data_IF_222200910949
#
_entry.id   IF_222200910949
#
_cell.length_a   1.000
_cell.length_b   1.000
_cell.length_c   1.000
_cell.angle_alpha   90.00
_cell.angle_beta   90.00
_cell.angle_gamma   90.00
#
_symmetry.space_group_name_H-M   'P 1'
#
loop_
_entity.id
_entity.type
_entity.pdbx_description
1 polymer ?
#
# COMPACT_ATOMS: atom_id res chain seq x y z
N UNK A 1 -14.83 0.66 -9.01
CA UNK A 1 -13.36 -0.05 -8.34
C UNK A 1 -14.06 -1.58 -8.37
N UNK A 2 -13.05 -2.15 -8.26
CA UNK A 2 -13.14 -3.49 -7.92
C UNK A 2 -11.97 -4.55 -6.89
N UNK A 3 -12.37 -4.85 -5.98
CA UNK A 3 -11.59 -5.62 -4.42
C UNK A 3 -11.65 -6.87 -4.15
N UNK A 4 -10.25 -7.58 -4.42
CA UNK A 4 -10.19 -9.12 -4.27
C UNK A 4 -9.12 -8.70 -2.82
N UNK A 5 -9.82 -9.52 -1.36
CA UNK A 5 -8.72 -9.69 -0.60
C UNK A 5 -8.31 -11.07 -0.21
N UNK A 6 -6.91 -10.94 -0.12
CA UNK A 6 -5.71 -12.04 -0.39
C UNK A 6 -5.61 -12.86 0.88
N UNK A 7 -6.44 -12.29 2.17
CA UNK A 7 -5.97 -12.63 3.92
C UNK A 7 -5.55 -11.41 4.86
N UNK A 8 -5.27 -11.39 6.02
CA UNK A 8 -5.03 -10.27 6.61
C UNK A 8 -5.47 -8.66 6.35
N UNK A 9 -4.18 -7.79 5.99
CA UNK A 9 -4.20 -6.47 5.07
C UNK A 9 -4.28 -7.16 3.87
N UNK A 10 -3.94 -8.12 2.94
CA UNK A 10 -3.59 -7.76 1.29
C UNK A 10 -4.42 -7.72 0.82
N UNK A 11 -4.81 -6.62 0.01
CA UNK A 11 -5.69 -5.64 -0.61
C UNK A 11 -5.54 -5.86 -1.98
N UNK A 12 -6.36 -6.48 -3.54
CA UNK A 12 -5.78 -5.92 -4.68
C UNK A 12 -6.96 -4.97 -4.82
N UNK A 13 -7.04 -3.77 -5.14
CA UNK A 13 -8.08 -2.64 -5.86
C UNK A 13 -7.80 -2.52 -7.87
N UNK A 14 -8.44 -2.66 -8.06
CA UNK A 14 -8.86 -2.81 -9.47
C UNK A 14 -9.72 -1.30 -9.53
N UNK A 15 -9.25 -0.18 -10.31
CA UNK A 15 -9.90 0.90 -10.55
C UNK A 15 -9.97 0.86 -11.97
N UNK A 16 -10.98 1.17 -12.67
CA UNK A 16 -11.82 1.66 -14.00
C UNK A 16 -11.76 2.86 -14.63
N UNK A 17 -11.39 3.61 -15.17
CA UNK A 17 -12.15 5.04 -15.86
C UNK A 17 -12.85 5.19 -16.86
N UNK A 18 -13.74 6.11 -16.73
CA UNK A 18 -14.65 6.27 -18.05
C UNK A 18 -13.61 6.00 -19.87
N UNK A 19 -12.82 5.86 -19.81
CA UNK A 19 -12.06 5.44 -20.51
C UNK A 19 -11.69 4.00 -21.18
N UNK A 20 -11.95 3.25 -19.98
CA UNK A 20 -11.91 1.69 -19.30
C UNK A 20 -10.12 1.44 -19.58
N UNK A 21 -9.01 2.73 -18.75
CA UNK A 21 -7.99 2.49 -18.75
C UNK A 21 -8.65 1.58 -17.39
N UNK A 22 -6.89 0.88 -16.93
CA UNK A 22 -6.78 -0.34 -15.54
C UNK A 22 -5.95 0.72 -15.03
N UNK A 23 -6.44 0.61 -13.55
CA UNK A 23 -4.80 0.78 -12.98
C UNK A 23 -5.17 -0.21 -11.47
N UNK A 24 -4.25 -0.80 -11.12
CA UNK A 24 -4.44 -1.72 -10.58
C UNK A 24 -3.16 -2.24 -9.51
N UNK A 25 -3.61 -1.97 -8.33
CA UNK A 25 -2.78 -1.45 -6.93
C UNK A 25 -3.23 -3.46 -6.02
N UNK A 26 -1.47 -3.32 -5.53
CA UNK A 26 -1.73 -4.18 -4.37
C UNK A 26 -1.00 -3.53 -3.59
N UNK A 27 -1.65 -3.93 -1.85
CA UNK A 27 -1.69 -3.07 -0.55
C UNK A 27 -1.00 -4.39 0.05
N UNK A 28 -0.22 -4.21 1.08
CA UNK A 28 0.36 -5.21 2.09
C UNK A 28 0.40 -6.98 2.18
N UNK A 29 1.29 -6.86 0.71
CA UNK A 29 1.54 -8.37 0.22
C UNK A 29 2.13 -9.32 1.35
N UNK A 30 1.92 -9.57 2.84
CA UNK A 30 2.48 -9.99 3.41
C UNK A 30 2.19 -11.48 3.75
N UNK A 31 2.72 -11.85 5.13
CA UNK A 31 3.10 -13.58 5.85
C UNK A 31 1.92 -14.05 5.83
N UNK A 32 0.73 -13.22 6.21
CA UNK A 32 -0.84 -14.20 6.64
C UNK A 32 -1.77 -14.07 5.53
N UNK A 33 -1.13 -13.51 4.02
CA UNK A 33 -1.94 -13.69 2.91
C UNK A 33 -1.42 -14.40 2.06
N UNK A 34 -2.59 -15.18 1.33
CA UNK A 34 -2.01 -15.80 0.35
C UNK A 34 -2.65 -16.08 -0.79
N UNK A 35 -2.16 -16.66 -2.16
CA UNK A 35 -2.46 -16.42 -3.60
C UNK A 35 -2.01 -14.91 -4.38
N UNK A 36 -1.32 -14.05 -3.90
CA UNK A 36 -0.92 -12.65 -4.69
C UNK A 36 0.16 -13.25 -5.35
N UNK A 37 0.85 -14.61 -4.69
CA UNK A 37 2.39 -14.29 -5.99
C UNK A 37 2.37 -14.43 -7.05
N UNK A 38 1.53 -15.16 -7.59
CA UNK A 38 0.73 -15.09 -9.21
C UNK A 38 0.45 -13.91 -9.66
N UNK A 39 0.25 -12.76 -9.03
CA UNK A 39 -0.18 -12.01 -10.06
C UNK A 39 0.42 -10.87 -10.82
N UNK A 40 -0.03 -10.96 -11.68
CA UNK A 40 0.83 -9.80 -13.42
C UNK A 40 -0.15 -8.78 -13.12
N UNK A 41 0.66 -7.27 -13.91
CA UNK A 41 0.00 -6.43 -14.91
C UNK A 41 -0.63 -5.24 -13.46
N UNK A 42 0.13 -5.47 -12.44
CA UNK A 42 -0.01 -4.18 -11.26
C UNK A 42 0.82 -2.94 -11.95
N UNK A 43 -0.04 -1.99 -11.75
CA UNK A 43 0.38 -0.17 -11.87
C UNK A 43 1.67 0.05 -10.71
N UNK A 44 1.20 -0.70 -9.17
CA UNK A 44 1.52 -0.49 -7.99
C UNK A 44 1.31 -1.57 -7.12
N UNK A 45 2.56 -1.45 -6.22
CA UNK A 45 2.33 -2.27 -4.82
C UNK A 45 2.21 -0.76 -3.52
N UNK A 46 2.13 -1.06 -2.85
CA UNK A 46 2.34 -0.05 -1.42
C UNK A 46 2.48 -1.19 -0.65
N UNK A 47 3.10 -0.51 0.76
CA UNK A 47 3.33 -1.11 1.78
C UNK A 47 3.03 -0.39 2.52
N UNK A 48 2.68 -0.26 3.62
CA UNK A 48 2.15 0.34 4.64
C UNK A 48 2.83 0.92 5.77
N UNK A 49 3.39 -0.17 6.51
CA UNK A 49 4.51 -0.98 7.55
C UNK A 49 5.85 -1.84 7.20
N UNK A 50 6.72 -1.85 8.04
CA UNK A 50 7.85 -2.94 7.58
C UNK A 50 7.73 -4.32 8.38
N UNK A 51 6.30 -4.50 9.27
CA UNK A 51 6.03 -5.94 9.89
C UNK A 51 5.64 -6.89 8.80
N UNK A 52 6.11 -8.49 8.57
CA UNK A 52 6.31 -8.94 8.53
C UNK A 52 4.75 -9.89 7.31
N UNK A 53 3.58 -9.58 8.00
CA UNK A 53 2.86 -9.67 8.16
C UNK A 53 1.95 -8.67 7.12
N UNK A 54 2.56 -7.38 6.81
CA UNK A 54 2.22 -6.79 5.85
C UNK A 54 3.27 -6.65 4.60
N UNK A 55 4.55 -6.97 4.99
CA UNK A 55 5.78 -6.88 4.09
C UNK A 55 6.37 -8.49 4.39
N UNK A 56 6.07 -9.27 3.41
CA UNK A 56 6.95 -10.25 3.32
C UNK A 56 8.15 -10.34 2.04
N UNK A 57 9.08 -10.16 2.88
CA UNK A 57 10.43 -9.99 1.87
C UNK A 57 10.57 -11.15 1.56
N UNK A 58 10.37 -12.53 1.74
CA UNK A 58 11.03 -14.13 1.00
C UNK A 58 9.63 -13.90 -0.08
N UNK A 59 8.48 -13.25 -0.73
CA UNK A 59 7.80 -13.82 -1.44
C UNK A 59 7.69 -12.25 -2.35
N UNK A 60 8.14 -11.29 -1.90
CA UNK A 60 8.16 -9.97 -2.35
C UNK A 60 9.03 -9.86 -3.92
N UNK A 61 10.11 -10.48 -3.92
CA UNK A 61 11.46 -10.96 -4.98
C UNK A 61 10.58 -11.44 -6.27
N UNK A 62 9.53 -12.00 -6.38
CA UNK A 62 9.08 -13.30 -7.41
C UNK A 62 7.83 -12.14 -7.44
N UNK A 63 7.10 -11.33 -7.02
CA UNK A 63 6.18 -10.65 -7.30
C UNK A 63 6.88 -9.34 -7.83
N UNK A 64 8.13 -8.63 -7.52
CA UNK A 64 8.35 -8.10 -8.56
C UNK A 64 9.18 -8.48 -9.72
N UNK A 65 9.72 -9.18 -9.83
CA UNK A 65 10.34 -10.09 -10.77
C UNK A 65 8.99 -10.42 -12.23
N UNK A 66 7.41 -10.53 -11.39
CA UNK A 66 6.60 -10.62 -12.22
C UNK A 66 5.96 -9.31 -12.76
N UNK A 67 6.23 -8.35 -12.34
CA UNK A 67 5.75 -7.03 -12.23
C UNK A 67 7.02 -6.26 -12.20
N UNK A 68 7.83 -6.15 -13.05
CA UNK A 68 8.93 -5.11 -13.35
C UNK A 68 8.59 -3.27 -13.54
N UNK A 69 7.28 -3.64 -13.45
CA UNK A 69 6.65 -2.22 -14.59
C UNK A 69 6.09 -1.79 -13.23
N UNK A 70 5.74 -2.04 -12.29
CA UNK A 70 5.03 -1.79 -10.64
C UNK A 70 5.68 -0.66 -9.91
N UNK A 71 5.18 0.61 -10.08
CA UNK A 71 5.62 1.50 -8.97
C UNK A 71 5.77 1.04 -7.92
N UNK A 72 6.48 1.05 -6.65
CA UNK A 72 6.94 0.29 -5.29
C UNK A 72 6.81 1.94 -4.56
N UNK A 73 6.02 1.92 -3.61
CA UNK A 73 6.03 2.90 -2.49
C UNK A 73 5.68 1.94 -0.48
N UNK A 74 6.82 2.47 0.17
CA UNK A 74 6.23 2.27 1.58
C UNK A 74 6.67 3.33 2.47
N UNK A 75 6.16 3.46 3.24
CA UNK A 75 6.79 3.72 4.84
C UNK A 75 8.18 4.54 4.81
N UNK A 76 8.69 5.53 5.37
CA UNK A 76 10.09 5.53 5.15
C UNK A 76 10.93 4.67 5.60
N UNK A 77 10.50 4.31 6.47
CA UNK A 77 11.94 3.19 7.25
C UNK A 77 11.46 1.57 6.58
N UNK A 78 10.27 1.17 5.70
CA UNK A 78 10.63 0.04 5.42
C UNK A 78 10.89 0.75 4.12
N UNK A 79 11.05 1.36 3.25
CA UNK A 79 11.68 1.66 1.82
C UNK A 79 13.01 1.99 2.18
N UNK A 80 13.46 2.25 3.35
CA UNK A 80 14.84 2.24 3.47
C UNK A 80 15.42 0.55 3.83
N UNK A 81 14.81 0.02 4.36
CA UNK A 81 14.82 -1.21 4.62
C UNK A 81 14.93 -2.29 2.93
N UNK A 82 14.40 -2.27 2.06
CA UNK A 82 13.43 -2.74 1.46
C UNK A 82 15.20 -2.52 0.13
N UNK A 83 15.29 -0.94 0.25
CA UNK A 83 15.87 -0.45 -0.65
C UNK A 83 15.81 -0.55 -2.16
N UNK A 84 16.60 -0.63 -2.97
CA UNK A 84 16.11 -0.60 -4.85
C UNK A 84 15.23 0.69 -5.52
N UNK A 85 14.03 0.42 -5.61
CA UNK A 85 13.36 1.37 -6.55
C UNK A 85 11.93 1.62 -5.67
N UNK A 86 11.77 1.08 -3.87
CA UNK A 86 11.02 1.31 -3.06
C UNK A 86 11.37 2.98 -2.99
N UNK A 87 10.41 3.87 -3.19
CA UNK A 87 9.94 5.12 -2.89
C UNK A 87 9.59 5.19 -1.72
N UNK A 88 10.04 6.15 -0.69
CA UNK A 88 9.59 6.54 1.01
C UNK A 88 7.99 7.62 0.94
N UNK A 89 6.75 7.23 1.08
CA UNK A 89 5.79 7.76 1.35
C UNK A 89 5.66 8.88 2.70
N UNK A 90 5.58 10.24 2.71
CA UNK A 90 5.43 10.66 4.13
C UNK A 90 4.15 10.89 4.21
N UNK A 91 3.56 11.45 5.66
CA UNK A 91 2.07 12.20 6.12
C UNK A 91 2.66 12.91 5.01
N UNK A 92 1.38 13.77 3.94
CA UNK A 92 0.90 14.96 3.00
C UNK A 92 1.60 14.08 1.63
N UNK A 93 2.26 13.68 1.57
CA UNK A 93 2.81 13.51 -0.06
C UNK A 93 1.74 12.95 -0.66
N UNK A 94 1.70 13.43 -2.14
CA UNK A 94 0.26 13.46 -2.96
C UNK A 94 1.34 12.90 -4.44
N UNK A 95 1.16 11.96 -4.63
CA UNK A 95 1.50 11.39 -5.80
C UNK A 95 0.01 10.57 -6.98
N UNK A 96 0.83 10.11 -8.02
CA UNK A 96 -0.47 9.73 -9.19
C UNK A 96 -0.02 8.12 -9.60
N UNK A 97 -0.76 7.22 -9.68
CA UNK A 97 -0.69 5.99 -10.09
C UNK A 97 -1.90 5.68 -11.06
N UNK A 98 -1.14 5.95 -12.74
CA UNK A 98 -2.17 6.06 -13.46
C UNK A 98 -2.93 7.10 -13.51
N UNK A 99 -4.42 7.18 -13.34
CA UNK A 99 -5.38 7.89 -13.15
C UNK A 99 -6.03 7.97 -12.12
N UNK A 100 -4.80 7.66 -11.01
CA UNK A 100 -5.03 7.61 -9.93
C UNK A 100 -5.12 8.71 -9.14
N UNK A 101 -5.22 9.27 -8.17
CA UNK A 101 -4.22 10.46 -7.22
C UNK A 101 -4.17 9.30 -5.49
N UNK A 102 -3.12 9.62 -5.33
CA UNK A 102 -2.61 8.72 -4.12
C UNK A 102 -2.48 9.96 -2.94
N UNK A 103 -2.33 9.64 -1.44
CA UNK A 103 -2.11 11.05 -0.89
C UNK A 103 -1.90 9.31 0.48
N UNK A 104 -0.51 10.32 1.17
CA UNK A 104 -0.03 9.43 2.47
C UNK A 104 -0.50 10.18 3.45
N UNK A 105 -1.19 9.37 4.55
CA UNK A 105 -2.07 10.12 5.99
C UNK A 105 -1.51 8.90 6.62
N UNK A 106 -1.97 9.60 8.25
CA UNK A 106 -1.41 8.83 9.30
C UNK A 106 0.08 8.76 10.06
N UNK A 107 1.18 7.71 9.71
CA UNK A 107 2.01 8.11 9.97
C UNK A 107 2.69 7.41 11.36
N UNK A 108 1.96 6.55 11.72
CA UNK A 108 2.69 5.70 12.83
C UNK A 108 1.65 4.89 13.47
N UNK A 109 2.40 3.46 13.11
CA UNK A 109 1.91 2.70 14.11
C UNK A 109 1.07 2.03 15.37
N UNK A 110 -0.33 1.50 15.41
CA UNK A 110 -0.43 1.48 17.14
C UNK A 110 0.16 1.27 18.09
N UNK A 111 0.09 1.39 19.06
CA UNK A 111 0.31 0.74 19.91
C UNK A 111 0.45 -0.86 20.45
N UNK A 112 1.39 -1.58 20.08
CA UNK A 112 1.12 -2.84 20.13
C UNK A 112 1.01 -3.13 21.78
N UNK A 113 2.22 -2.46 22.25
CA UNK A 113 2.48 -2.67 23.67
C UNK A 113 3.46 -1.64 23.96
N UNK A 114 3.34 -1.06 25.64
CA UNK A 114 3.91 -0.12 26.06
C UNK A 114 5.89 -0.30 25.97
N UNK A 115 6.28 -1.53 26.18
CA UNK A 115 7.84 -1.67 25.70
C UNK A 115 7.95 -2.02 24.28
N UNK A 116 7.38 -2.28 23.34
CA UNK A 116 7.51 -2.44 22.28
C UNK A 116 7.86 -0.85 21.12
N UNK A 117 8.96 -0.59 20.98
CA UNK A 117 8.60 0.54 19.87
C UNK A 117 7.75 0.68 18.81
N UNK A 118 7.15 1.96 18.84
CA UNK A 118 6.00 2.22 17.52
C UNK A 118 7.32 2.51 16.31
N UNK A 119 6.67 2.29 15.94
CA UNK A 119 7.28 2.09 14.31
C UNK A 119 6.66 2.28 13.30
N UNK A 120 7.22 3.23 11.95
CA UNK A 120 6.45 4.33 10.86
C UNK A 120 4.93 3.28 10.22
N UNK A 121 4.01 4.06 10.21
CA UNK A 121 2.95 3.46 9.27
C UNK A 121 2.65 4.43 8.95
N UNK A 122 2.10 3.74 6.97
CA UNK A 122 1.90 5.16 6.40
C UNK A 122 0.45 4.26 6.04
N UNK A 123 -0.87 5.62 6.39
CA UNK A 123 -2.26 4.90 5.67
C UNK A 123 -2.19 5.34 4.06
N UNK A 124 -2.40 4.85 3.32
CA UNK A 124 -3.18 5.40 1.51
C UNK A 124 -4.22 5.70 1.30
N UNK A 125 -4.33 7.05 0.90
CA UNK A 125 -5.56 7.25 0.47
C UNK A 125 -5.93 7.35 -1.11
N UNK A 126 -6.57 6.47 -1.82
CA UNK A 126 -6.87 6.71 -3.09
C UNK A 126 -7.79 7.46 -3.79
N UNK A 127 -7.90 7.99 -4.34
CA UNK A 127 -8.94 8.90 -4.84
C UNK A 127 -8.58 8.54 -6.64
N UNK A 128 -9.99 8.74 -7.31
CA UNK A 128 -10.45 8.50 -8.86
C UNK A 128 -10.31 9.21 -9.88
N UNK A 129 -10.28 10.53 -8.94
CA UNK A 129 -10.65 12.10 -10.08
C UNK A 129 -12.19 12.31 -9.88
N UNK A 130 -13.04 11.39 -9.38
CA UNK A 130 -14.15 11.88 -9.39
C UNK A 130 -14.35 12.25 -8.07
N UNK A 131 -13.78 11.52 -6.82
CA UNK A 131 -13.48 11.34 -5.63
C UNK A 131 -12.03 11.14 -5.12
N UNK A 132 -12.19 12.30 -4.25
CA UNK A 132 -10.88 12.65 -3.60
C UNK A 132 -10.37 11.35 -2.99
N UNK A 133 -11.52 10.90 -2.20
CA UNK A 133 -11.30 9.46 -1.67
C UNK A 133 -12.29 8.02 -2.01
N UNK A 134 -11.77 7.40 -2.64
CA UNK A 134 -12.50 6.31 -2.51
C UNK A 134 -12.08 5.22 -2.10
N UNK A 135 -10.90 4.96 -1.98
CA UNK A 135 -10.40 3.80 -0.78
C UNK A 135 -9.29 4.36 0.35
N UNK A 136 -9.98 3.74 1.25
CA UNK A 136 -8.56 4.06 2.25
C UNK A 136 -8.18 2.91 3.20
N UNK A 137 -6.71 2.35 2.46
CA UNK A 137 -5.74 1.50 2.93
C UNK A 137 -5.05 1.96 4.72
N UNK A 138 -5.60 1.74 5.94
CA UNK A 138 -4.97 2.07 7.30
C UNK A 138 -3.64 1.70 7.49
N UNK A 139 -3.36 0.35 7.04
CA UNK A 139 -2.11 -0.60 7.81
C UNK A 139 -2.87 -0.91 8.90
N UNK A 140 -1.86 -0.88 9.82
CA UNK A 140 -2.09 -1.24 11.39
C UNK A 140 -2.27 0.16 12.10
N UNK A 141 -2.57 1.23 11.41
CA UNK A 141 -3.22 3.11 12.57
C UNK A 141 -4.35 2.80 12.45
N UNK A 142 -4.45 2.63 13.87
CA UNK A 142 -5.78 2.45 14.62
C UNK A 142 -6.35 3.86 15.39
N UNK A 143 -5.69 4.73 14.91
CA UNK A 143 -6.20 5.73 15.62
C UNK A 143 -7.29 6.93 14.21
N UNK A 144 -7.97 7.63 14.66
CA UNK A 144 -8.61 8.58 13.51
C UNK A 144 -6.99 9.66 13.14
N UNK A 145 -6.84 9.26 11.86
CA UNK A 145 -6.16 10.34 11.08
C UNK A 145 -6.55 12.01 11.34
N UNK A 146 -5.13 12.55 11.85
CA UNK A 146 -5.59 13.98 12.33
C UNK A 146 -6.44 14.98 11.16
N UNK A 147 -6.83 14.91 10.13
CA UNK A 147 -7.57 15.29 8.88
C UNK A 147 -8.70 14.66 8.31
N UNK A 148 -9.85 15.16 7.93
CA UNK A 148 -10.40 14.52 7.46
C UNK A 148 -10.64 13.76 6.32
N UNK A 149 -11.05 12.64 6.10
CA UNK A 149 -10.75 11.97 5.10
C UNK A 149 -11.68 12.12 3.97
#
# INVERSE_FOLDING_TARGET
MQLTHFGHSCLLANFRDDSANETTILFDPGTFSHGFEGITGLSAILITHQHPDHADTSRLPALLGANPQAALYADPQTAAQLGGSWQAVNVGDEFSIGHLSVRGTGGRHAVIHPEIPVIDNISYLVGDGSHAARLMHPGDALFTPGEPV
#
